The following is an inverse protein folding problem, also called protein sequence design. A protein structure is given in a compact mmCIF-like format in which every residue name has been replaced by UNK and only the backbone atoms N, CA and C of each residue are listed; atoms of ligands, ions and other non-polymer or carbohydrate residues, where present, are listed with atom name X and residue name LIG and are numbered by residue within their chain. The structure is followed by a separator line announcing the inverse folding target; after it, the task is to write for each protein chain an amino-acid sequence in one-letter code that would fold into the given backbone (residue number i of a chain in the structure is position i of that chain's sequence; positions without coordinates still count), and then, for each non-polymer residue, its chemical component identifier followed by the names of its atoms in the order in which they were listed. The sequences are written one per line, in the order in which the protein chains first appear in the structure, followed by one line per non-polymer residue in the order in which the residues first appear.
data_IF_256786916604
#
_entry.id   IF_256786916604
#
_cell.length_a   1.000
_cell.length_b   1.000
_cell.length_c   1.000
_cell.angle_alpha   90.00
_cell.angle_beta   90.00
_cell.angle_gamma   90.00
#
_symmetry.space_group_name_H-M   'P 1'
#
loop_
_entity.id
_entity.type
_entity.pdbx_description
1 polymer ?
#
# COMPACT_ATOMS: atom_id res chain seq x y z
N UNK A 1 33.93 10.56 -5.59
CA UNK A 1 32.62 11.00 -4.55
C UNK A 1 31.93 9.75 -4.70
N UNK A 2 31.07 9.21 -2.81
CA UNK A 2 30.27 8.53 -2.74
C UNK A 2 28.73 8.53 -3.24
N UNK A 3 27.92 7.37 -3.97
CA UNK A 3 26.90 7.17 -4.40
C UNK A 3 25.86 5.96 -3.84
N UNK A 4 25.15 6.42 -3.52
CA UNK A 4 23.74 5.65 -3.17
C UNK A 4 23.26 5.15 -4.48
N UNK A 5 22.87 3.71 -3.93
CA UNK A 5 21.58 2.84 -4.73
C UNK A 5 20.26 2.85 -3.84
N UNK A 6 19.43 3.60 -4.24
CA UNK A 6 17.91 3.31 -3.79
C UNK A 6 16.99 1.96 -4.44
N UNK A 7 17.36 1.13 -3.88
CA UNK A 7 16.00 -0.35 -4.14
C UNK A 7 14.56 0.17 -4.02
N UNK A 8 14.04 0.40 -4.50
CA UNK A 8 12.27 1.04 -4.22
C UNK A 8 11.20 0.36 -4.95
N UNK A 9 10.21 0.51 -4.68
CA UNK A 9 9.10 -0.12 -5.69
C UNK A 9 8.84 1.50 -6.65
N UNK A 10 9.46 1.10 -7.79
CA UNK A 10 8.80 2.12 -8.80
C UNK A 10 8.02 1.94 -10.09
N UNK A 11 7.82 0.57 -10.15
CA UNK A 11 6.66 0.13 -10.58
C UNK A 11 5.49 -0.66 -9.87
N UNK A 12 4.21 -0.71 -10.62
CA UNK A 12 3.32 -1.69 -9.91
C UNK A 12 1.83 -1.12 -10.23
N UNK A 13 1.08 -1.19 -9.68
CA UNK A 13 -0.21 -1.13 -9.79
C UNK A 13 -1.05 -0.27 -8.22
N UNK A 14 -0.27 -0.19 -7.20
CA UNK A 14 -0.62 0.72 -6.24
C UNK A 14 0.38 1.91 -6.04
N UNK A 15 -0.53 2.95 -6.28
CA UNK A 15 0.00 4.08 -6.13
C UNK A 15 0.39 4.97 -4.83
N UNK A 16 0.48 4.06 -4.18
CA UNK A 16 0.87 4.01 -2.38
C UNK A 16 2.35 3.33 -2.51
N UNK A 17 2.65 2.54 -3.24
CA UNK A 17 4.04 2.24 -2.81
C UNK A 17 5.14 3.00 -4.11
N UNK A 18 4.40 3.41 -4.88
CA UNK A 18 4.72 4.41 -5.50
C UNK A 18 5.21 5.76 -5.26
N UNK A 19 4.03 6.15 -4.08
CA UNK A 19 4.46 7.72 -3.58
C UNK A 19 5.57 7.28 -2.69
N UNK A 20 5.70 6.32 -2.01
CA UNK A 20 6.89 5.78 -0.50
C UNK A 20 7.98 6.11 -1.34
N UNK A 21 8.17 5.36 -2.50
CA UNK A 21 9.67 4.99 -3.12
C UNK A 21 9.72 6.91 -3.45
N UNK A 22 9.11 7.69 -4.31
CA UNK A 22 8.99 8.58 -4.89
C UNK A 22 9.43 9.93 -3.48
N UNK A 23 8.85 9.83 -2.47
CA UNK A 23 9.00 10.71 -1.45
C UNK A 23 10.70 10.10 -0.46
N UNK A 24 10.37 8.91 -0.48
CA UNK A 24 12.12 8.23 0.10
C UNK A 24 12.71 8.53 -1.04
N UNK A 25 12.53 8.61 -2.27
CA UNK A 25 13.93 9.20 -2.83
C UNK A 25 15.01 10.74 -2.64
N UNK A 26 13.80 11.14 -2.75
CA UNK A 26 13.68 13.05 -2.39
C UNK A 26 14.77 13.26 -1.37
N UNK A 27 13.76 12.62 -0.67
CA UNK A 27 14.51 12.44 1.49
C UNK A 27 15.45 12.29 1.84
N UNK A 28 15.87 10.91 1.25
CA UNK A 28 17.47 10.21 1.43
C UNK A 28 18.46 10.88 0.54
N UNK A 29 18.21 11.71 -0.67
CA UNK A 29 19.32 12.51 -1.35
C UNK A 29 19.17 14.25 -0.43
N UNK A 30 18.25 14.46 0.32
CA UNK A 30 18.77 15.48 0.96
C UNK A 30 19.46 15.12 2.14
N UNK A 31 18.86 14.07 2.87
CA UNK A 31 19.24 13.85 3.88
C UNK A 31 21.13 13.19 4.08
N UNK A 32 21.35 12.79 2.96
CA UNK A 32 23.35 12.43 2.62
C UNK A 32 23.83 13.63 2.23
N UNK A 33 22.77 14.18 1.70
CA UNK A 33 23.76 14.84 0.69
C UNK A 33 24.70 13.95 -1.14
N UNK A 34 24.47 13.10 -0.88
CA UNK A 34 25.04 12.17 -1.94
C UNK A 34 24.17 12.02 -2.86
N UNK A 35 24.86 11.42 -4.34
CA UNK A 35 23.64 11.72 -5.90
C UNK A 35 23.23 9.82 -4.67
N UNK A 36 22.17 10.19 -5.33
CA UNK A 36 20.99 8.47 -5.58
C UNK A 36 20.42 8.66 -6.65
N UNK A 37 21.08 7.22 -6.94
CA UNK A 37 20.58 6.28 -8.46
C UNK A 37 19.19 5.61 -7.75
N UNK A 38 18.29 5.03 -8.80
CA UNK A 38 17.20 4.27 -8.65
C UNK A 38 17.18 3.15 -8.74
N UNK A 39 16.63 2.31 -8.13
CA UNK A 39 16.42 1.21 -9.38
C UNK A 39 15.11 0.29 -8.94
N UNK A 40 14.51 -0.12 -9.71
CA UNK A 40 12.99 -0.98 -9.28
C UNK A 40 13.59 -2.42 -8.56
N UNK A 41 12.68 -2.40 -7.75
CA UNK A 41 12.85 -3.82 -7.06
C UNK A 41 12.54 -4.99 -7.34
N UNK A 42 11.00 -5.03 -8.57
CA UNK A 42 10.46 -6.60 -8.93
C UNK A 42 11.67 -6.44 -9.99
N UNK A 43 11.77 -5.28 -10.77
CA UNK A 43 12.30 -5.32 -12.64
C UNK A 43 13.96 -5.50 -12.26
N UNK A 44 14.41 -5.15 -11.69
CA UNK A 44 15.61 -4.55 -11.23
C UNK A 44 16.55 -3.68 -12.38
N UNK A 45 15.84 -2.78 -12.81
CA UNK A 45 16.21 -1.88 -14.08
C UNK A 45 16.49 -0.14 -13.50
N UNK A 46 17.19 0.46 -14.04
CA UNK A 46 17.28 1.57 -13.20
C UNK A 46 16.53 2.74 -13.63
N UNK A 47 16.27 3.32 -12.91
CA UNK A 47 15.33 4.40 -13.36
C UNK A 47 15.26 5.67 -13.29
N UNK A 48 15.17 6.44 -14.42
CA UNK A 48 15.58 7.74 -14.52
C UNK A 48 14.90 8.42 -14.44
N UNK A 49 13.60 8.09 -14.34
CA UNK A 49 12.16 9.05 -13.82
C UNK A 49 11.59 8.64 -13.49
N UNK A 50 11.44 8.80 -11.77
CA UNK A 50 10.06 8.70 -10.99
C UNK A 50 8.27 9.20 -11.67
N UNK A 51 7.76 8.20 -11.97
CA UNK A 51 6.54 8.42 -12.13
C UNK A 51 5.55 7.74 -11.25
N UNK A 52 4.61 8.32 -10.57
CA UNK A 52 3.63 7.91 -9.93
C UNK A 52 2.66 7.35 -10.67
N UNK A 53 2.56 6.81 -11.73
CA UNK A 53 1.45 6.49 -12.50
C UNK A 53 1.70 4.91 -12.96
N UNK A 54 0.46 4.49 -12.28
CA UNK A 54 0.08 2.80 -12.51
C UNK A 54 0.84 2.49 -14.20
N UNK A 55 1.84 1.34 -14.11
CA UNK A 55 1.92 0.95 -15.07
C UNK A 55 1.51 -0.61 -15.21
N UNK A 56 0.53 -1.06 -15.97
CA UNK A 56 0.08 -1.90 -16.31
C UNK A 56 1.61 -3.17 -16.93
N UNK A 57 1.34 -4.18 -15.72
CA UNK A 57 2.34 -5.10 -16.71
C UNK A 57 2.47 -5.24 -18.30
N UNK A 58 3.02 -4.78 -19.05
CA UNK A 58 2.97 -5.22 -20.51
C UNK A 58 3.39 -6.61 -20.28
N UNK A 59 4.57 -6.98 -19.92
CA UNK A 59 4.80 -8.34 -19.86
C UNK A 59 3.85 -9.44 -18.76
N UNK A 60 2.86 -9.02 -18.44
CA UNK A 60 2.55 -10.57 -17.87
C UNK A 60 2.98 -11.81 -18.34
N UNK A 61 3.65 -12.46 -17.14
CA UNK A 61 4.64 -13.67 -17.80
C UNK A 61 3.94 -14.32 -18.98
N UNK A 62 5.05 -15.72 -19.08
CA UNK A 62 4.24 -16.20 -20.12
C UNK A 62 3.14 -17.21 -19.21
N UNK A 63 2.97 -17.22 -18.35
CA UNK A 63 1.57 -17.33 -17.29
C UNK A 63 0.47 -16.80 -17.65
N UNK A 64 0.72 -15.45 -18.10
CA UNK A 64 -0.58 -14.61 -18.66
C UNK A 64 -1.32 -14.90 -19.67
N UNK A 65 0.36 -15.10 -21.20
CA UNK A 65 -0.10 -15.94 -21.73
C UNK A 65 -0.71 -17.49 -21.93
N UNK A 66 -0.32 -18.57 -20.89
CA UNK A 66 -1.06 -18.95 -20.80
C UNK A 66 -2.53 -19.02 -20.25
N UNK A 67 -2.69 -17.90 -19.52
CA UNK A 67 -4.26 -17.49 -18.87
C UNK A 67 -4.74 -17.29 -19.64
N UNK A 68 -4.45 -16.16 -20.92
CA UNK A 68 -5.32 -16.35 -21.96
C UNK A 68 -5.48 -16.97 -22.88
N UNK A 69 -4.83 -17.87 -23.30
CA UNK A 69 -5.18 -18.94 -24.29
C UNK A 69 -5.91 -19.78 -23.17
N UNK A 70 -6.14 -20.17 -22.25
CA UNK A 70 -6.60 -21.19 -21.18
C UNK A 70 -8.02 -20.70 -21.45
N UNK A 71 -8.70 -19.25 -20.75
CA UNK A 71 -9.71 -18.30 -20.95
C UNK A 71 -10.21 -18.21 -22.01
N UNK A 72 -9.71 -18.61 -23.36
CA UNK A 72 -10.28 -18.49 -24.71
C UNK A 72 -12.10 -19.47 -24.80
N UNK A 73 -12.45 -20.35 -23.93
CA UNK A 73 -13.12 -21.28 -24.09
C UNK A 73 -13.79 -22.05 -22.75
N UNK A 74 -14.92 -22.28 -22.70
CA UNK A 74 -15.37 -22.45 -21.14
C UNK A 74 -14.71 -23.75 -20.41
N UNK A 75 -14.07 -24.51 -21.41
CA UNK A 75 -13.42 -25.89 -20.94
C UNK A 75 -12.62 -25.53 -20.15
N UNK A 76 -11.50 -24.35 -21.18
CA UNK A 76 -10.58 -24.00 -20.89
C UNK A 76 -10.62 -23.12 -19.49
N UNK A 77 -11.57 -22.33 -19.35
CA UNK A 77 -11.99 -21.34 -18.24
C UNK A 77 -12.32 -22.41 -17.18
N UNK A 78 -12.77 -23.39 -17.25
CA UNK A 78 -12.91 -24.30 -16.21
C UNK A 78 -12.25 -24.86 -15.74
N UNK A 79 -11.22 -25.62 -16.42
CA UNK A 79 -9.80 -26.24 -16.06
C UNK A 79 -8.49 -24.94 -15.37
N UNK A 80 -8.52 -23.74 -16.01
CA UNK A 80 -7.58 -23.04 -15.34
C UNK A 80 -7.99 -22.07 -13.82
N UNK A 81 -9.41 -22.49 -13.55
CA UNK A 81 -10.26 -22.16 -12.41
C UNK A 81 -9.91 -23.40 -11.81
N UNK A 82 -9.86 -24.36 -12.00
CA UNK A 82 -10.00 -25.79 -11.20
C UNK A 82 -8.04 -25.56 -10.63
N UNK A 83 -7.30 -25.56 -11.85
CA UNK A 83 -6.02 -25.69 -11.36
C UNK A 83 -4.93 -24.47 -11.67
N UNK A 84 -5.76 -23.52 -11.67
CA UNK A 84 -4.60 -22.22 -10.88
C UNK A 84 -4.02 -21.93 -9.82
N UNK A 85 -4.46 -22.85 -9.00
CA UNK A 85 -3.91 -22.31 -7.51
C UNK A 85 -2.48 -23.33 -7.99
N UNK A 86 -2.39 -24.84 -8.28
CA UNK A 86 -1.03 -25.40 -8.79
C UNK A 86 -0.76 -25.17 -9.83
N UNK A 87 -0.61 -24.43 -10.46
CA UNK A 87 -0.24 -23.34 -11.77
C UNK A 87 0.74 -22.55 -10.91
N UNK A 88 0.34 -21.45 -9.88
CA UNK A 88 0.74 -20.28 -9.53
C UNK A 88 1.61 -21.14 -8.75
N UNK A 89 1.31 -21.94 -7.62
CA UNK A 89 2.65 -22.71 -7.41
C UNK A 89 3.73 -23.15 -7.57
N UNK A 90 3.50 -24.28 -8.79
CA UNK A 90 4.10 -24.45 -9.32
C UNK A 90 5.43 -23.30 -10.43
N UNK A 91 4.75 -22.37 -11.03
CA UNK A 91 5.59 -21.36 -11.38
C UNK A 91 6.23 -20.45 -9.97
N UNK A 92 5.81 -19.78 -9.15
CA UNK A 92 6.55 -19.69 -8.00
C UNK A 92 7.61 -20.30 -7.67
N UNK A 93 7.71 -22.02 -7.42
CA UNK A 93 8.55 -22.96 -6.99
C UNK A 93 9.99 -22.70 -8.34
N UNK A 94 9.49 -22.52 -9.54
CA UNK A 94 10.12 -22.34 -10.33
C UNK A 94 11.39 -21.10 -10.24
N UNK A 95 10.06 -20.15 -9.90
CA UNK A 95 11.02 -18.86 -10.01
C UNK A 95 11.99 -18.75 -8.56
N UNK A 96 11.51 -19.69 -7.21
CA UNK A 96 12.14 -19.72 -6.50
C UNK A 96 13.80 -20.66 -6.99
N UNK A 97 13.50 -21.30 -7.50
CA UNK A 97 14.47 -22.19 -7.45
C UNK A 97 15.32 -21.48 -8.72
N UNK A 98 14.97 -21.01 -9.77
CA UNK A 98 15.92 -20.13 -10.44
C UNK A 98 16.71 -19.10 -9.63
N UNK A 99 15.90 -18.82 -8.89
CA UNK A 99 17.05 -17.25 -8.30
C UNK A 99 17.40 -17.67 -7.27
N UNK A 100 17.12 -19.14 -6.64
CA UNK A 100 18.24 -19.58 -6.00
C UNK A 100 20.19 -20.16 -6.85
N UNK A 101 19.75 -20.46 -7.61
CA UNK A 101 20.61 -21.69 -8.61
C UNK A 101 20.86 -20.84 -9.65
N UNK A 102 20.35 -20.02 -10.57
CA UNK A 102 20.67 -19.19 -11.50
C UNK A 102 21.42 -18.11 -11.14
N UNK A 103 23.02 -17.58 -11.40
CA UNK A 103 23.62 -16.85 -11.12
C UNK A 103 23.47 -15.26 -12.29
N UNK A 104 23.19 -16.05 -13.18
CA UNK A 104 23.49 -14.89 -14.12
C UNK A 104 22.34 -13.56 -13.63
N UNK A 105 21.46 -13.55 -12.96
CA UNK A 105 20.45 -12.57 -12.64
C UNK A 105 21.07 -11.96 -11.39
N UNK A 106 22.55 -12.57 -11.09
CA UNK A 106 23.30 -12.17 -9.68
C UNK A 106 24.55 -11.52 -10.40
N UNK A 107 24.84 -11.58 -11.12
CA UNK A 107 25.83 -11.05 -11.82
C UNK A 107 25.33 -9.59 -12.57
N UNK A 108 24.09 -9.63 -12.78
CA UNK A 108 23.98 -7.75 -13.04
C UNK A 108 24.10 -7.21 -11.57
N UNK A 109 23.14 -7.69 -11.01
CA UNK A 109 23.87 -6.91 -9.35
C UNK A 109 24.73 -6.87 -9.06
N UNK A 110 25.57 -7.45 -9.03
CA UNK A 110 26.90 -7.48 -8.84
C UNK A 110 27.79 -6.24 -9.31
N UNK A 111 27.52 -6.09 -11.05
CA UNK A 111 27.91 -5.12 -11.69
C UNK A 111 27.20 -4.10 -11.11
N UNK A 112 25.93 -3.58 -11.06
CA UNK A 112 25.69 -2.79 -10.36
C UNK A 112 25.92 -2.08 -9.16
N UNK A 113 25.99 -3.16 -8.36
CA UNK A 113 26.48 -2.88 -7.16
C UNK A 113 27.95 -2.17 -6.80
N UNK A 114 28.74 -2.62 -7.63
CA UNK A 114 30.10 -2.29 -7.88
C UNK A 114 30.04 -0.55 -7.78
N UNK A 115 29.46 -0.21 -8.94
CA UNK A 115 29.19 1.40 -8.66
C UNK A 115 29.10 2.41 -7.78
N UNK A 116 28.08 2.08 -6.31
CA UNK A 116 27.93 2.44 -5.69
C UNK A 116 28.64 1.96 -4.23
N UNK A 117 28.60 3.15 -3.40
CA UNK A 117 29.07 2.27 -1.87
C UNK A 117 28.40 2.54 -0.86
N UNK A 118 26.69 2.81 -0.73
CA UNK A 118 25.79 2.40 -0.20
C UNK A 118 24.52 1.74 -0.53
N UNK A 119 23.84 0.68 0.06
CA UNK A 119 22.49 0.07 -0.67
C UNK A 119 22.03 0.60 0.16
N UNK A 120 20.93 1.09 -0.21
CA UNK A 120 19.39 1.35 0.70
C UNK A 120 18.28 0.56 0.12
N UNK A 121 18.11 -0.12 0.80
CA UNK A 121 16.49 -1.32 0.02
C UNK A 121 15.36 -0.07 1.06
N UNK A 122 14.52 -0.21 0.78
CA UNK A 122 13.14 0.68 1.43
C UNK A 122 11.87 1.29 0.24
N UNK A 123 11.14 1.48 1.52
CA UNK A 123 9.85 1.60 1.52
C UNK A 123 8.37 0.27 1.43
N UNK A 124 7.67 0.73 0.46
CA UNK A 124 6.51 -0.54 0.57
C UNK A 124 6.44 -1.09 1.71
N UNK A 125 5.90 -2.38 1.44
CA UNK A 125 5.54 -3.76 2.06
C UNK A 125 6.65 -4.77 1.81
N UNK A 126 8.27 -4.50 1.76
CA UNK A 126 9.15 -5.18 0.91
C UNK A 126 9.73 -6.27 1.82
N UNK A 127 8.89 -6.57 3.29
CA UNK A 127 9.63 -7.20 4.41
C UNK A 127 8.10 -8.30 5.03
N UNK A 128 8.19 -9.24 3.83
CA UNK A 128 7.13 -10.26 4.23
C UNK A 128 6.81 -11.51 3.60
N UNK A 129 6.13 -12.15 4.04
CA UNK A 129 5.76 -13.60 3.45
C UNK A 129 4.82 -14.22 3.74
N UNK A 130 3.51 -14.33 2.73
CA UNK A 130 2.39 -14.77 2.50
C UNK A 130 2.48 -16.24 1.86
N UNK A 131 2.67 -15.67 0.37
CA UNK A 131 2.70 -16.89 -0.53
C UNK A 131 3.58 -17.33 -0.95
N UNK A 132 4.86 -16.85 -0.97
CA UNK A 132 5.97 -17.18 -1.43
C UNK A 132 7.55 -16.71 -0.90
N UNK A 133 8.50 -16.83 -1.02
CA UNK A 133 9.99 -16.72 -0.48
C UNK A 133 10.69 -15.81 -1.19
N UNK A 134 10.23 -15.47 -2.57
CA UNK A 134 10.80 -14.67 -3.84
C UNK A 134 11.58 -13.51 -3.16
N UNK A 135 10.91 -12.56 -2.70
CA UNK A 135 11.48 -11.02 -1.83
C UNK A 135 12.13 -11.52 -0.62
N UNK A 136 12.17 -12.50 0.03
CA UNK A 136 12.57 -12.76 1.14
C UNK A 136 14.51 -13.22 0.53
N UNK A 137 14.24 -14.36 -0.98
CA UNK A 137 15.45 -14.74 -1.19
C UNK A 137 16.26 -13.55 -1.85
N UNK A 138 15.42 -13.05 -2.66
CA UNK A 138 16.14 -11.18 -3.84
C UNK A 138 16.80 -10.55 -2.26
N UNK A 139 16.01 -10.00 -1.04
CA UNK A 139 16.32 -9.19 -0.14
C UNK A 139 18.02 -10.00 0.00
N UNK A 140 17.96 -11.15 0.53
CA UNK A 140 18.97 -11.89 1.52
C UNK A 140 20.20 -11.85 0.33
N UNK A 141 20.10 -12.54 -0.92
CA UNK A 141 20.43 -12.32 -1.77
C UNK A 141 21.54 -11.05 -2.21
N UNK A 142 20.78 -10.18 -2.27
CA UNK A 142 21.35 -8.65 -2.54
C UNK A 142 22.28 -7.80 -1.37
N UNK A 143 22.00 -8.68 -0.28
CA UNK A 143 22.64 -8.18 0.90
C UNK A 143 24.27 -8.90 0.98
N UNK A 144 23.68 -10.53 0.95
CA UNK A 144 25.13 -11.14 0.71
C UNK A 144 26.56 -10.68 -0.21
N UNK A 145 25.96 -10.38 -1.50
CA UNK A 145 26.54 -9.39 -2.45
C UNK A 145 27.23 -8.02 -2.07
N UNK A 146 25.96 -7.07 -1.29
CA UNK A 146 26.75 -6.11 -1.09
C UNK A 146 27.84 -6.18 -0.18
N UNK A 147 27.49 -7.10 0.99
CA UNK A 147 28.54 -7.30 2.56
C UNK A 147 29.71 -7.42 1.53
N UNK A 148 29.67 -9.02 0.72
CA UNK A 148 30.97 -9.40 0.03
C UNK A 148 31.97 -8.19 -0.68
N UNK A 149 31.26 -7.25 -0.77
CA UNK A 149 31.83 -6.29 -1.36
C UNK A 149 32.16 -4.69 -0.62
N UNK A 150 32.06 -4.84 0.52
CA UNK A 150 31.97 -4.12 1.50
C UNK A 150 31.40 -3.26 1.95
N UNK A 151 30.36 -2.59 0.99
CA UNK A 151 29.35 -2.10 0.78
C UNK A 151 28.51 -1.87 2.42
N UNK A 152 28.00 -0.27 2.75
CA UNK A 152 27.08 0.14 3.81
C UNK A 152 25.65 -0.44 3.19
N UNK A 153 25.01 -0.93 4.05
CA UNK A 153 23.37 -1.44 3.78
C UNK A 153 22.74 -0.73 4.55
N UNK A 154 21.61 -0.17 4.24
CA UNK A 154 20.63 0.90 4.90
C UNK A 154 19.02 -0.13 4.54
N UNK A 155 17.99 -0.70 5.72
CA UNK A 155 17.07 -0.99 5.31
C UNK A 155 16.22 0.63 5.99
N UNK A 156 15.18 1.48 5.22
CA UNK A 156 14.84 2.32 5.52
C UNK A 156 13.36 2.26 4.90
N UNK A 157 12.25 2.57 6.32
CA UNK A 157 11.01 2.97 6.29
C UNK A 157 9.97 1.80 5.25
N UNK A 158 10.23 0.40 5.69
CA UNK A 158 9.93 -0.79 5.14
C UNK A 158 8.80 -1.12 6.35
N UNK A 159 7.70 -1.72 5.45
CA UNK A 159 6.58 -2.24 6.17
C UNK A 159 7.07 -3.63 6.39
N UNK A 160 6.39 -4.55 7.59
CA UNK A 160 7.08 -5.69 7.69
C UNK A 160 6.01 -6.48 8.45
N UNK A 161 5.73 -7.90 7.80
CA UNK A 161 4.89 -8.74 8.67
C UNK A 161 3.93 -8.99 7.18
N UNK A 162 3.06 -9.61 7.33
CA UNK A 162 3.23 -11.38 8.12
C UNK A 162 4.36 -12.09 7.79
N UNK A 163 4.59 -12.76 8.54
CA UNK A 163 5.98 -13.96 8.35
C UNK A 163 5.19 -15.11 8.10
N UNK A 164 4.81 -15.87 7.58
CA UNK A 164 4.18 -17.07 7.25
C UNK A 164 4.68 -18.28 6.67
N UNK A 165 5.92 -18.10 6.40
CA UNK A 165 6.62 -18.96 5.47
C UNK A 165 8.05 -19.00 6.39
N UNK A 166 8.47 -20.29 7.12
CA UNK A 166 9.41 -20.15 7.61
C UNK A 166 11.01 -20.17 6.86
N UNK A 167 11.27 -20.18 5.76
CA UNK A 167 12.16 -20.65 4.67
C UNK A 167 12.69 -18.70 4.60
N UNK A 168 10.89 -17.78 4.39
CA UNK A 168 11.26 -16.59 4.27
C UNK A 168 11.81 -15.92 5.54
N UNK A 169 11.17 -16.55 6.83
CA UNK A 169 11.93 -15.83 8.28
C UNK A 169 13.59 -16.11 7.87
N UNK A 170 13.93 -17.02 7.78
CA UNK A 170 15.19 -17.09 7.89
C UNK A 170 16.07 -16.75 7.01
N UNK A 171 16.03 -16.26 6.02
CA UNK A 171 16.39 -15.54 5.16
C UNK A 171 16.59 -13.94 5.28
N UNK A 172 15.09 -13.30 5.43
CA UNK A 172 14.96 -11.96 6.40
C UNK A 172 15.99 -11.80 7.72
N UNK A 173 16.01 -13.00 8.58
CA UNK A 173 16.70 -12.96 9.52
C UNK A 173 18.37 -12.41 9.46
N UNK A 174 18.78 -14.10 8.32
CA UNK A 174 20.13 -13.29 7.92
C UNK A 174 20.68 -11.96 7.45
N UNK A 175 19.75 -11.35 6.25
CA UNK A 175 20.01 -10.23 5.85
C UNK A 175 20.10 -9.16 6.92
N UNK A 176 18.79 -8.73 8.20
CA UNK A 176 18.76 -7.79 8.70
C UNK A 176 19.76 -8.03 9.62
N UNK A 177 20.20 -9.34 9.83
CA UNK A 177 21.57 -9.00 11.03
C UNK A 177 22.56 -8.66 10.87
N UNK A 178 23.07 -7.98 9.13
CA UNK A 178 24.44 -7.77 8.86
C UNK A 178 24.05 -6.31 8.38
N UNK A 179 22.91 -5.97 7.79
CA UNK A 179 23.19 -4.91 7.42
C UNK A 179 23.47 -3.44 8.62
N UNK A 180 23.60 -2.03 8.13
CA UNK A 180 24.50 -1.34 8.69
C UNK A 180 23.36 -0.24 9.68
N UNK A 181 22.47 -0.17 9.19
CA UNK A 181 20.89 0.52 9.71
C UNK A 181 19.58 -0.23 9.67
N UNK A 182 18.46 -0.06 10.20
CA UNK A 182 17.40 -0.41 10.05
C UNK A 182 16.22 0.12 10.60
N UNK A 183 15.39 0.79 10.05
CA UNK A 183 14.34 1.27 9.96
C UNK A 183 12.70 0.97 9.77
N UNK A 184 11.94 0.90 10.14
CA UNK A 184 10.50 0.62 9.87
C UNK A 184 9.54 1.45 9.73
N UNK A 185 8.80 1.39 8.84
CA UNK A 185 7.53 2.49 8.94
C UNK A 185 6.50 2.61 10.30
N UNK A 186 6.34 1.58 11.03
CA UNK A 186 5.35 1.63 11.80
C UNK A 186 5.89 0.62 13.02
N UNK A 187 5.06 0.59 14.36
CA UNK A 187 5.67 0.00 15.48
C UNK A 187 5.16 -1.51 15.78
N UNK A 188 4.36 -1.79 14.68
CA UNK A 188 3.58 -3.09 14.36
C UNK A 188 4.65 -3.76 13.36
N UNK A 189 5.28 -3.17 12.16
CA UNK A 189 6.48 -3.48 11.58
C UNK A 189 7.63 -3.93 12.52
N UNK A 190 8.00 -3.21 13.85
CA UNK A 190 8.97 -3.32 14.39
C UNK A 190 8.59 -5.17 15.27
N UNK A 191 7.60 -4.96 15.63
CA UNK A 191 7.11 -5.98 16.75
C UNK A 191 7.15 -7.07 15.65
N UNK A 192 7.08 -7.02 14.23
CA UNK A 192 6.66 -7.91 13.68
C UNK A 192 8.39 -8.74 12.97
N UNK A 193 9.15 -7.94 13.54
CA UNK A 193 10.97 -7.84 13.24
C UNK A 193 10.95 -8.67 14.47
N UNK A 194 11.13 -7.99 15.77
CA UNK A 194 10.99 -9.04 16.88
C UNK A 194 10.80 -10.32 17.82
N UNK A 195 9.37 -10.67 17.10
CA UNK A 195 8.66 -11.29 17.59
C UNK A 195 8.72 -12.78 16.45
N UNK A 196 8.52 -12.00 15.06
CA UNK A 196 8.86 -13.56 13.42
C UNK A 196 9.95 -13.86 13.72
N UNK A 197 10.58 -12.64 13.71
CA UNK A 197 12.26 -13.04 13.25
C UNK A 197 13.10 -13.27 13.77
N UNK A 198 12.73 -12.59 15.60
CA UNK A 198 14.04 -12.60 16.80
C UNK A 198 15.55 -11.78 16.36
N UNK A 199 14.84 -10.78 15.60
CA UNK A 199 15.61 -9.54 15.86
C UNK A 199 16.23 -8.68 16.53
N UNK A 200 16.82 -8.90 17.19
CA UNK A 200 17.42 -8.63 18.58
C UNK A 200 18.71 -7.10 18.90
N UNK A 201 18.47 -6.03 17.57
CA UNK A 201 19.39 -4.83 17.14
C UNK A 201 18.19 -3.63 17.72
N UNK A 202 19.08 -2.89 17.55
CA UNK A 202 18.27 -1.75 17.30
C UNK A 202 17.65 -1.53 16.00
N UNK A 203 16.03 -1.04 16.24
CA UNK A 203 15.34 -0.77 14.89
C UNK A 203 14.75 0.61 15.00
N UNK A 204 14.76 1.17 14.61
CA UNK A 204 14.34 2.82 14.17
C UNK A 204 12.77 2.78 13.85
N UNK A 205 11.72 3.21 14.26
CA UNK A 205 10.28 3.56 13.93
C UNK A 205 9.90 4.85 12.75
N UNK A 206 9.99 4.71 11.46
CA UNK A 206 10.46 6.04 11.10
C UNK A 206 9.23 6.97 10.33
N UNK A 207 7.73 6.35 10.92
CA UNK A 207 6.74 6.56 10.03
C UNK A 207 6.98 6.01 8.45
N UNK A 208 5.51 6.68 7.64
CA UNK A 208 4.99 5.90 6.38
C UNK A 208 6.00 7.34 5.65
N UNK A 209 6.86 6.67 4.86
CA UNK A 209 7.35 8.11 3.68
C UNK A 209 6.09 9.14 2.86
N UNK A 210 5.21 8.40 2.45
CA UNK A 210 3.95 9.19 2.17
C UNK A 210 3.00 10.57 2.84
N UNK A 211 3.96 10.31 4.60
CA UNK A 211 3.61 11.46 4.83
C UNK A 211 4.63 12.86 4.91
N UNK A 212 5.45 12.61 3.93
CA UNK A 212 6.47 13.53 3.40
C UNK A 212 6.01 14.59 2.05
N UNK A 213 4.39 13.77 1.76
CA UNK A 213 4.02 14.30 0.24
C UNK A 213 3.43 16.02 0.70
N UNK A 214 3.75 16.76 0.25
CA UNK A 214 3.43 17.94 0.07
C UNK A 214 1.59 18.37 -0.23
N UNK A 215 0.94 19.30 0.68
CA UNK A 215 0.22 19.47 0.80
C UNK A 215 -0.87 20.25 -0.91
N UNK A 216 -1.61 19.77 -1.70
CA UNK A 216 -1.85 19.99 -2.92
C UNK A 216 -3.31 21.14 -2.89
N UNK A 217 -4.26 20.19 -1.43
CA UNK A 217 -4.94 20.74 -1.59
C UNK A 217 -5.97 22.08 -1.26
N UNK A 218 -6.32 22.55 -2.33
CA UNK A 218 -6.65 24.28 -1.99
C UNK A 218 -8.13 24.08 -1.20
N UNK A 219 -7.81 24.76 0.00
CA UNK A 219 -9.07 24.73 1.01
C UNK A 219 -9.38 25.96 0.72
N UNK A 220 -10.96 25.74 -0.73
CA UNK A 220 -11.88 26.25 -0.55
C UNK A 220 -12.95 26.30 0.17
N UNK A 221 -12.71 27.35 1.04
CA UNK A 221 -13.98 27.65 2.13
C UNK A 221 -14.91 26.87 1.32
N UNK A 222 -15.73 26.17 1.42
CA UNK A 222 -17.02 25.80 1.25
C UNK A 222 -17.69 26.26 2.62
N UNK A 223 -17.68 27.49 2.33
CA UNK A 223 -19.08 28.07 3.67
C UNK A 223 -20.36 27.12 3.68
N UNK A 224 -20.14 26.16 4.13
CA UNK A 224 -21.62 25.18 3.88
C UNK A 224 -22.91 26.08 4.48
N UNK A 225 -22.93 26.90 2.97
CA UNK A 225 -24.51 27.49 3.51
C UNK A 225 -25.89 26.06 3.24
N UNK A 226 -26.42 26.41 3.88
CA UNK A 226 -27.15 25.56 4.71
C UNK A 226 -28.30 24.68 2.95
N UNK A 227 -28.23 25.26 2.36
CA UNK A 227 -29.42 25.51 0.84
C UNK A 227 -28.47 24.59 -0.39
N UNK A 228 -27.89 24.61 -0.45
CA UNK A 228 -27.34 24.27 -1.87
C UNK A 228 -26.01 23.41 -2.44
N UNK A 229 -25.76 22.89 -1.31
CA UNK A 229 -24.25 21.75 -2.16
C UNK A 229 -24.21 20.29 -1.83
N UNK A 230 -24.12 19.98 -2.96
CA UNK A 230 -23.86 18.28 -2.20
C UNK A 230 -22.72 17.76 -1.61
N UNK A 231 -22.67 17.14 -0.91
CA UNK A 231 -21.20 16.84 -0.05
C UNK A 231 -21.13 15.41 -1.32
N UNK A 232 -19.84 15.68 -1.26
CA UNK A 232 -18.96 14.48 -1.64
C UNK A 232 -18.25 13.78 -1.17
N UNK A 233 -18.35 11.84 -0.76
CA UNK A 233 -17.97 10.77 -0.30
C UNK A 233 -16.92 10.03 -1.02
N UNK A 234 -15.84 10.21 -0.63
CA UNK A 234 -14.77 9.34 -1.11
C UNK A 234 -15.28 8.11 -0.86
N UNK A 235 -15.02 6.77 -1.14
CA UNK A 235 -14.84 5.57 -0.62
C UNK A 235 -14.20 4.67 -1.19
N UNK A 236 -13.25 4.34 -0.02
CA UNK A 236 -11.84 3.92 -1.41
C UNK A 236 -11.88 1.98 -0.80
N UNK A 237 -12.19 1.86 -1.48
CA UNK A 237 -12.40 0.30 -1.49
C UNK A 237 -11.52 -0.99 -1.73
N UNK A 238 -11.39 -2.14 -0.76
CA UNK A 238 -10.51 -3.13 -0.92
C UNK A 238 -10.79 -4.55 -0.70
N UNK A 239 -10.69 -5.51 -2.41
CA UNK A 239 -11.26 -6.73 -1.84
C UNK A 239 -11.19 -7.75 -0.80
N UNK A 240 -11.95 -8.01 0.21
CA UNK A 240 -12.33 -9.08 0.83
C UNK A 240 -12.90 -10.19 -0.01
N UNK A 241 -13.03 -10.89 0.55
CA UNK A 241 -13.20 -12.59 0.07
C UNK A 241 -12.27 -12.96 -1.26
N UNK A 242 -11.79 -12.36 -1.85
CA UNK A 242 -11.74 -12.44 -3.28
C UNK A 242 -9.87 -12.62 -3.11
N UNK A 243 -9.28 -11.91 -2.54
CA UNK A 243 -7.22 -12.84 -2.34
C UNK A 243 -6.97 -13.44 -1.36
N UNK A 244 -6.42 -14.75 -2.12
CA UNK A 244 -6.67 -15.52 -0.80
C UNK A 244 -5.36 -15.42 0.39
N UNK A 245 -5.83 -13.56 0.95
CA UNK A 245 -4.80 -13.70 2.09
C UNK A 245 -5.37 -14.43 2.89
N UNK A 246 -5.17 -15.78 3.31
CA UNK A 246 -4.56 -16.95 4.53
C UNK A 246 -6.38 -17.48 4.86
N UNK A 247 -5.93 -18.69 5.34
CA UNK A 247 -6.83 -19.43 5.80
C UNK A 247 -7.36 -18.60 7.29
N UNK A 248 -8.04 -17.14 7.09
CA UNK A 248 -7.99 -16.32 8.63
C UNK A 248 -9.64 -17.07 8.29
N UNK A 249 -10.39 -17.31 9.96
CA UNK A 249 -11.72 -17.70 9.80
C UNK A 249 -12.70 -17.38 9.59
N UNK A 250 -12.52 -16.00 9.35
CA UNK A 250 -13.63 -14.33 9.52
C UNK A 250 -13.53 -14.32 8.08
N UNK A 251 -13.57 -15.13 6.97
CA UNK A 251 -14.12 -14.82 5.29
C UNK A 251 -14.34 -15.35 4.41
N UNK A 252 -15.25 -15.87 5.06
CA UNK A 252 -16.21 -17.11 3.99
C UNK A 252 -17.24 -16.28 3.23
N UNK A 253 -17.93 -15.24 3.78
CA UNK A 253 -19.08 -14.23 3.57
C UNK A 253 -18.60 -12.92 2.54
N UNK A 254 -18.29 -13.38 1.53
CA UNK A 254 -18.23 -11.88 0.08
C UNK A 254 -19.41 -11.28 0.31
N UNK A 255 -20.56 -11.64 0.22
CA UNK A 255 -21.69 -10.86 0.46
C UNK A 255 -21.73 -9.78 1.85
N UNK A 256 -21.03 -10.36 2.90
CA UNK A 256 -21.29 -9.47 4.00
C UNK A 256 -20.42 -8.28 3.61
N UNK A 257 -19.28 -8.21 3.02
CA UNK A 257 -18.29 -6.82 2.72
C UNK A 257 -19.04 -6.10 1.38
N UNK A 258 -19.86 -6.90 0.63
CA UNK A 258 -21.00 -5.94 -0.16
C UNK A 258 -21.79 -5.18 0.55
N UNK A 259 -22.47 -6.06 1.43
CA UNK A 259 -23.66 -5.29 2.34
C UNK A 259 -22.94 -4.18 3.53
N UNK A 260 -21.62 -4.54 3.72
CA UNK A 260 -21.20 -3.13 5.01
C UNK A 260 -20.71 -2.26 4.00
N UNK A 261 -20.65 -2.08 2.75
CA UNK A 261 -20.71 -0.97 2.23
C UNK A 261 -22.14 0.25 1.80
N UNK A 262 -22.82 -1.15 1.54
CA UNK A 262 -24.19 -0.41 0.94
C UNK A 262 -24.69 -0.02 1.83
N UNK A 263 -24.51 -0.81 3.48
CA UNK A 263 -25.75 -0.13 4.17
C UNK A 263 -24.73 1.19 4.91
N UNK A 264 -23.70 1.50 4.79
CA UNK A 264 -22.89 2.33 5.03
C UNK A 264 -23.35 3.66 3.78
N UNK A 265 -23.53 3.24 3.14
CA UNK A 265 -23.96 4.38 1.77
C UNK A 265 -25.49 4.44 1.53
N UNK A 266 -25.99 4.09 1.89
CA UNK A 266 -27.48 3.88 2.10
C UNK A 266 -27.95 5.08 3.22
N UNK A 267 -27.26 4.13 4.45
CA UNK A 267 -26.95 5.13 6.33
C UNK A 267 -27.19 6.65 6.07
N UNK A 268 -25.77 6.96 5.37
CA UNK A 268 -25.87 8.62 5.33
C UNK A 268 -26.46 8.89 3.97
N UNK A 269 -26.46 8.48 2.64
CA UNK A 269 -28.20 8.78 2.38
C UNK A 269 -29.07 9.48 2.67
N UNK A 270 -29.51 8.14 3.50
CA UNK A 270 -30.83 8.82 4.49
C UNK A 270 -30.70 9.86 5.49
N UNK A 271 -29.49 9.84 5.59
CA UNK A 271 -29.42 11.41 6.96
C UNK A 271 -28.71 12.52 6.06
N UNK A 272 -28.50 12.05 4.12
CA UNK A 272 -27.34 13.54 3.60
C UNK A 272 -28.33 13.05 2.79
N UNK A 273 -29.46 13.31 2.08
CA UNK A 273 -30.23 12.88 0.77
C UNK A 273 -29.37 13.82 -0.50
N UNK A 274 -28.46 14.30 -0.17
CA UNK A 274 -27.71 15.51 -1.35
C UNK A 274 -26.40 14.86 -1.32
N UNK A 275 -26.00 13.66 -0.68
CA UNK A 275 -24.08 13.32 -1.09
C UNK A 275 -24.29 12.62 -2.42
N UNK A 276 -23.09 13.06 -2.64
CA UNK A 276 -22.91 12.19 -3.78
C UNK A 276 -21.57 10.82 -3.18
N UNK A 277 -21.81 9.68 -3.64
CA UNK A 277 -20.72 8.70 -3.45
C UNK A 277 -19.92 8.29 -4.31
N UNK A 278 -17.94 8.33 -4.44
CA UNK A 278 -17.50 7.92 -5.11
C UNK A 278 -16.61 7.19 -4.81
N UNK A 279 -16.67 6.08 -5.48
CA UNK A 279 -15.85 4.81 -4.94
C UNK A 279 -14.82 4.52 -6.37
N UNK A 280 -14.09 3.92 -5.66
CA UNK A 280 -12.33 4.19 -6.10
C UNK A 280 -11.12 3.25 -5.09
N UNK A 281 -10.30 2.94 -5.40
CA UNK A 281 -8.96 2.50 -4.68
C UNK A 281 -7.99 2.84 -5.34
N UNK A 282 -6.68 3.32 -4.85
CA UNK A 282 -5.24 3.22 -4.96
C UNK A 282 -4.44 1.88 -5.62
N UNK A 283 -5.09 0.92 -5.94
CA UNK A 283 -4.83 -0.21 -6.32
C UNK A 283 -6.03 -0.75 -7.50
N UNK A 284 -5.36 -0.27 -8.73
CA UNK A 284 -5.61 -0.95 -9.91
C UNK A 284 -6.64 -2.00 -10.40
N UNK A 285 -5.87 -3.66 -9.38
CA UNK A 285 -6.35 -4.69 -9.30
C UNK A 285 -7.60 -4.77 -8.40
N UNK A 286 -7.96 -3.83 -8.36
CA UNK A 286 -9.04 -3.61 -7.13
C UNK A 286 -10.84 -3.33 -7.63
N UNK A 287 -10.18 -2.83 -9.18
CA UNK A 287 -11.41 -1.79 -9.66
C UNK A 287 -12.70 -3.53 -9.82
N UNK A 288 -12.54 -4.20 -10.19
CA UNK A 288 -12.71 -5.55 -10.54
C UNK A 288 -14.04 -5.75 -9.68
N UNK A 289 -13.63 -5.06 -8.54
CA UNK A 289 -14.67 -5.67 -7.02
C UNK A 289 -15.26 -4.06 -7.08
N UNK A 290 -14.84 -2.97 -7.45
CA UNK A 290 -15.76 -1.73 -7.14
C UNK A 290 -16.80 -2.04 -8.07
N UNK A 291 -16.59 -2.37 -9.47
CA UNK A 291 -17.57 -2.49 -10.38
C UNK A 291 -18.74 -3.23 -9.82
N UNK A 292 -17.91 -4.47 -9.22
CA UNK A 292 -19.20 -5.52 -8.52
C UNK A 292 -20.11 -4.80 -7.37
N UNK A 293 -19.53 -4.43 -6.47
CA UNK A 293 -20.44 -3.45 -5.45
C UNK A 293 -20.88 -2.02 -6.07
N UNK A 294 -20.41 -1.44 -7.22
CA UNK A 294 -21.27 -1.05 -7.64
C UNK A 294 -23.02 -0.91 -8.03
N UNK A 295 -22.37 -2.18 -9.10
CA UNK A 295 -24.26 -3.01 -9.76
C UNK A 295 -24.93 -3.74 -8.34
N UNK A 296 -24.33 -4.36 -7.15
CA UNK A 296 -24.61 -4.90 -5.91
C UNK A 296 -25.60 -3.35 -5.05
N UNK A 297 -25.04 -2.46 -4.86
CA UNK A 297 -25.64 -1.34 -4.91
C UNK A 297 -26.79 -0.92 -5.11
N UNK A 298 -27.02 -0.79 -6.75
CA UNK A 298 -27.82 -0.64 -7.62
C UNK A 298 -29.09 -1.23 -7.68
N UNK A 299 -28.51 -2.28 -7.38
CA UNK A 299 -29.65 -3.15 -7.76
C UNK A 299 -30.38 -3.97 -6.16
N UNK A 300 -29.72 -3.68 -5.02
CA UNK A 300 -30.33 -3.75 -3.79
C UNK A 300 -30.74 -2.47 -3.54
N UNK A 301 -30.91 -1.61 -3.66
CA UNK A 301 -31.18 -0.12 -3.15
C UNK A 301 -31.88 0.87 -4.13
N UNK A 302 -33.39 1.20 -3.69
CA UNK A 302 -34.15 2.37 -4.76
C UNK A 302 -33.65 3.73 -4.50
N UNK A 303 -32.67 4.35 -3.15
CA UNK A 303 -32.85 5.91 -3.20
C UNK A 303 -31.06 5.84 -3.66
N UNK A 304 -30.10 4.94 -4.15
CA UNK A 304 -28.98 5.29 -5.01
C UNK A 304 -29.20 5.09 -6.43
N UNK A 305 -28.50 5.87 -7.10
CA UNK A 305 -29.05 5.75 -8.40
C UNK A 305 -27.70 6.33 -9.27
N UNK A 306 -27.56 6.06 -10.58
CA UNK A 306 -26.50 6.34 -11.24
C UNK A 306 -26.41 8.07 -10.99
N UNK A 307 -27.06 8.49 -10.12
CA UNK A 307 -26.79 10.31 -9.86
C UNK A 307 -26.22 10.95 -9.26
N UNK A 308 -26.13 9.93 -8.09
CA UNK A 308 -25.00 10.09 -7.02
C UNK A 308 -24.22 8.75 -6.42
N UNK A 309 -24.21 8.09 -7.20
CA UNK A 309 -22.97 6.70 -6.63
C UNK A 309 -22.17 6.56 -8.03
N UNK A 310 -21.06 7.03 -8.18
CA UNK A 310 -20.23 6.76 -9.24
C UNK A 310 -18.49 5.85 -8.97
N UNK A 311 -18.01 5.45 -9.89
CA UNK A 311 -16.54 4.90 -9.74
C UNK A 311 -15.84 5.94 -10.72
N UNK A 312 -14.71 6.06 -9.45
CA UNK A 312 -13.65 7.22 -10.01
C UNK A 312 -12.49 6.28 -10.19
N UNK A 313 -12.08 6.16 -11.34
CA UNK A 313 -10.75 5.63 -11.96
C UNK A 313 -9.40 6.13 -11.56
N UNK A 314 -8.30 6.11 -10.53
CA UNK A 314 -7.58 6.70 -10.59
C UNK A 314 -6.33 6.02 -11.15
N UNK A 315 -5.65 6.12 -11.77
CA UNK A 315 -4.29 6.01 -12.77
C UNK A 315 -2.77 6.38 -11.98
N UNK A 316 -2.78 7.40 -11.49
CA UNK A 316 -1.45 8.34 -11.04
C UNK A 316 -2.06 9.33 -9.77
N UNK A 317 -0.79 9.47 -9.20
CA UNK A 317 -0.66 10.33 -7.86
C UNK A 317 -1.71 11.64 -8.22
N UNK A 318 -0.90 12.35 -9.23
CA UNK A 318 -1.95 13.37 -9.84
C UNK A 318 -3.19 13.28 -10.04
N UNK A 319 -3.72 12.16 -10.62
CA UNK A 319 -5.53 12.08 -10.58
C UNK A 319 -6.20 12.46 -9.31
N UNK A 320 -4.65 11.45 -8.19
CA UNK A 320 -5.54 11.26 -6.83
C UNK A 320 -5.99 12.55 -6.17
N UNK A 321 -5.05 13.42 -6.49
CA UNK A 321 -4.87 14.46 -5.72
C UNK A 321 -5.65 15.70 -6.09
N UNK A 322 -5.57 15.58 -7.26
CA UNK A 322 -7.24 15.88 -8.43
C UNK A 322 -8.60 15.43 -7.89
N UNK A 323 -8.58 14.67 -7.43
CA UNK A 323 -10.03 13.50 -6.85
C UNK A 323 -10.24 14.32 -5.79
N UNK A 324 -9.16 14.39 -5.10
CA UNK A 324 -9.58 14.72 -3.27
C UNK A 324 -9.70 16.42 -3.26
N UNK A 325 -9.36 17.08 -4.07
CA UNK A 325 -9.97 18.50 -4.23
C UNK A 325 -11.33 18.68 -4.11
N UNK A 326 -12.22 17.90 -4.20
CA UNK A 326 -13.63 17.95 -4.49
C UNK A 326 -14.01 17.31 -3.78
N UNK A 327 -13.15 16.33 -2.77
CA UNK A 327 -14.04 15.44 -1.45
C UNK A 327 -14.35 16.28 -0.18
N UNK A 328 -15.25 16.03 0.31
CA UNK A 328 -15.73 16.27 1.70
C UNK A 328 -14.70 15.57 2.51
N UNK A 329 -15.15 14.51 2.36
CA UNK A 329 -14.41 13.42 3.44
C UNK A 329 -14.50 12.20 2.43
N UNK A 330 -13.27 11.12 3.27
CA UNK A 330 -12.82 10.21 2.50
C UNK A 330 -12.78 8.78 3.99
N UNK A 331 -14.09 7.45 3.44
CA UNK A 331 -14.49 6.18 4.04
C UNK A 331 -13.27 5.37 3.58
N UNK A 332 -12.35 5.02 4.24
CA UNK A 332 -11.07 4.38 3.57
C UNK A 332 -10.75 2.83 4.23
N UNK A 333 -10.41 2.01 3.57
CA UNK A 333 -9.89 0.26 3.86
C UNK A 333 -8.78 0.20 3.62
N UNK A 334 -8.33 1.12 2.52
CA UNK A 334 -6.91 1.48 1.93
C UNK A 334 -6.01 2.24 2.97
N UNK A 335 -4.93 1.72 3.69
CA UNK A 335 -4.44 2.46 4.43
C UNK A 335 -3.64 3.42 3.21
N UNK A 336 -3.18 3.34 2.26
CA UNK A 336 -2.60 4.53 1.73
C UNK A 336 -3.53 5.84 1.07
N UNK A 337 -4.65 5.24 0.29
CA UNK A 337 -6.01 6.53 0.57
C UNK A 337 -5.80 7.15 1.94
N UNK A 338 -5.73 6.68 2.67
CA UNK A 338 -6.02 7.46 4.18
C UNK A 338 -4.79 8.29 4.41
N UNK A 339 -3.72 7.51 4.37
CA UNK A 339 -2.52 8.80 4.79
C UNK A 339 -2.36 9.75 3.72
N UNK A 340 -2.35 9.49 2.30
CA UNK A 340 -1.89 10.78 1.10
C UNK A 340 -3.37 11.38 1.55
N UNK A 341 -4.72 11.05 1.71
CA UNK A 341 -5.74 11.68 2.10
C UNK A 341 -5.50 12.74 3.48
N UNK A 342 -4.70 12.16 4.38
CA UNK A 342 -4.77 12.75 5.73
C UNK A 342 -3.52 13.97 5.19
N UNK A 343 -2.71 13.69 4.41
CA UNK A 343 -1.08 14.48 4.00
C UNK A 343 -2.29 16.04 3.09
N UNK A 344 -3.76 15.42 2.54
CA UNK A 344 -4.16 16.21 2.05
C UNK A 344 -5.15 17.57 2.62
N UNK A 345 -4.97 17.44 4.03
CA UNK A 345 -5.64 17.79 5.00
C UNK A 345 -7.44 17.12 4.15
N UNK A 346 -7.77 15.94 3.81
CA UNK A 346 -9.13 15.75 3.78
C UNK A 346 -9.64 14.91 5.26
N UNK A 347 -10.46 15.46 5.65
CA UNK A 347 -11.27 14.71 6.67
C UNK A 347 -11.30 12.74 6.04
N UNK A 348 -10.60 12.37 7.20
CA UNK A 348 -10.44 10.79 7.04
C UNK A 348 -11.41 9.87 8.08
N UNK A 349 -12.15 8.85 7.55
CA UNK A 349 -12.66 7.64 8.60
C UNK A 349 -12.14 6.58 7.85
N UNK A 350 -11.90 5.38 8.54
CA UNK A 350 -11.16 4.49 8.87
C UNK A 350 -11.64 3.38 8.98
N UNK A 351 -12.26 2.12 8.17
CA UNK A 351 -12.64 0.83 8.65
C UNK A 351 -11.40 0.00 8.61
N UNK A 352 -10.91 -0.57 9.50
CA UNK A 352 -9.87 -1.55 10.31
C UNK A 352 -9.99 -2.67 9.90
N UNK A 353 -9.52 -3.52 8.81
CA UNK A 353 -9.45 -4.61 8.50
C UNK A 353 -8.06 -5.43 9.10
N UNK A 354 -7.14 -5.03 9.30
CA UNK A 354 -5.68 -5.38 9.89
C UNK A 354 -5.30 -4.06 11.03
N UNK A 355 -4.77 -4.77 11.53
CA UNK A 355 -4.15 -3.68 12.53
C UNK A 355 -3.26 -3.03 11.95
N UNK A 356 -2.56 -2.73 10.52
CA UNK A 356 -1.60 -1.52 10.33
C UNK A 356 -2.77 -0.62 10.03
N UNK A 357 -3.83 -0.63 9.88
CA UNK A 357 -4.95 0.63 9.45
C UNK A 357 -4.84 1.03 10.98
N UNK A 358 -5.68 0.65 11.92
CA UNK A 358 -5.63 0.95 13.35
C UNK A 358 -4.62 1.58 13.45
N UNK A 359 -3.30 1.06 13.47
CA UNK A 359 -2.08 1.85 14.06
C UNK A 359 -1.64 2.78 13.22
N UNK A 360 -1.78 3.10 12.20
CA UNK A 360 -2.09 4.23 11.45
C UNK A 360 -2.99 5.33 12.02
N UNK A 361 -4.21 5.25 12.13
CA UNK A 361 -4.98 6.00 12.70
C UNK A 361 -4.93 6.38 14.41
N UNK A 362 -4.72 5.25 14.91
CA UNK A 362 -3.83 5.90 16.66
C UNK A 362 -2.29 6.41 16.21
N UNK A 363 -1.83 6.38 15.55
CA UNK A 363 -0.32 6.83 15.06
C UNK A 363 -0.75 8.48 14.94
N UNK A 364 -1.64 8.85 14.35
CA UNK A 364 -2.21 10.23 13.90
C UNK A 364 -3.02 10.83 14.65
N UNK A 365 -3.46 10.47 15.97
CA UNK A 365 -4.42 10.53 17.12
C UNK A 365 -5.93 10.49 16.69
N UNK A 366 -6.70 10.03 15.27
CA UNK A 366 -7.38 9.64 15.09
C UNK A 366 -8.48 8.00 15.08
N UNK A 367 -7.82 7.64 16.40
CA UNK A 367 -8.65 6.25 17.00
C UNK A 367 -10.21 6.18 16.62
N UNK A 368 -10.82 7.46 17.26
CA UNK A 368 -11.89 7.25 17.00
C UNK A 368 -12.93 7.76 16.26
N UNK A 369 -11.79 8.03 14.50
CA UNK A 369 -12.57 7.27 13.54
C UNK A 369 -12.39 6.52 13.08
N UNK A 370 -12.20 5.30 13.87
CA UNK A 370 -11.13 3.90 13.29
C UNK A 370 -12.17 2.84 13.98
N UNK A 371 -12.95 2.43 12.60
CA UNK A 371 -14.46 1.48 13.04
C UNK A 371 -14.00 -0.33 12.35
N UNK A 372 -13.52 -1.24 13.36
CA UNK A 372 -13.55 -2.61 12.80
C UNK A 372 -14.54 -3.29 11.88
N UNK A 373 -13.82 -3.47 11.15
CA UNK A 373 -15.15 -4.20 9.67
C UNK A 373 -16.01 -4.49 10.25
N UNK A 374 -15.81 -5.61 11.19
CA UNK A 374 -16.57 -6.44 11.77
C UNK A 374 -18.11 -5.64 12.67
N UNK A 375 -17.88 -4.33 13.28
CA UNK A 375 -18.73 -4.06 14.31
C UNK A 375 -19.32 -2.98 13.38
N UNK A 376 -19.61 -2.32 11.96
CA UNK A 376 -19.77 -1.26 11.30
C UNK A 376 -21.59 -1.62 11.02
N UNK A 377 -21.67 -2.79 10.88
CA UNK A 377 -23.61 -2.51 11.34
C UNK A 377 -24.15 -2.59 12.47
N UNK A 378 -23.23 -2.52 13.69
CA UNK A 378 -23.43 -2.58 14.90
C UNK A 378 -23.34 -1.28 15.42
N UNK A 379 -22.48 -0.31 14.74
CA UNK A 379 -21.96 0.94 15.36
C UNK A 379 -22.63 2.16 13.85
N UNK A 380 -23.38 1.24 13.13
CA UNK A 380 -23.74 2.65 12.08
C UNK A 380 -23.99 4.14 12.25
N UNK A 381 -24.80 3.82 13.58
CA UNK A 381 -25.19 5.54 13.67
C UNK A 381 -24.37 6.32 14.55
N UNK A 382 -23.24 5.23 15.09
CA UNK A 382 -21.80 6.31 15.72
C UNK A 382 -21.04 6.78 14.16
N UNK A 383 -20.97 5.80 13.49
CA UNK A 383 -20.66 6.29 12.07
C UNK A 383 -21.09 6.97 11.39
N UNK A 384 -22.30 7.69 11.76
CA UNK A 384 -22.90 9.06 11.17
C UNK A 384 -22.51 9.80 11.91
N UNK A 385 -22.50 9.91 13.52
CA UNK A 385 -22.25 11.10 14.44
C UNK A 385 -20.94 11.45 13.56
N UNK A 386 -20.18 10.71 14.01
CA UNK A 386 -18.44 10.66 13.34
C UNK A 386 -18.74 11.39 12.39
N UNK A 387 -19.32 10.87 11.03
CA UNK A 387 -18.79 11.68 9.74
C UNK A 387 -19.17 12.82 9.93
N UNK A 388 -20.82 13.50 10.19
CA UNK A 388 -21.36 14.77 10.37
C UNK A 388 -20.03 15.51 11.25
N UNK A 389 -19.56 14.80 12.34
CA UNK A 389 -18.32 15.64 12.86
C UNK A 389 -17.55 16.03 12.69
N UNK A 390 -16.79 15.02 11.24
CA UNK A 390 -15.61 15.71 10.73
C UNK A 390 -16.31 16.58 9.33
N UNK A 391 -17.57 16.45 8.90
CA UNK A 391 -17.82 17.59 7.85
C UNK A 391 -17.93 18.58 8.26
N UNK A 392 -18.25 18.85 9.99
CA UNK A 392 -19.55 20.29 10.17
C UNK A 392 -17.82 21.23 10.65
N UNK A 393 -16.95 20.26 11.33
CA UNK A 393 -15.88 20.84 12.39
C UNK A 393 -14.65 21.45 11.71
N UNK A 394 -14.41 21.05 10.24
CA UNK A 394 -13.54 21.17 9.29
C UNK A 394 -12.37 20.97 10.34
N UNK A 395 -12.13 19.63 10.96
CA UNK A 395 -11.25 19.11 11.37
C UNK A 395 -9.46 19.62 10.92
N UNK A 396 -8.71 20.59 10.73
CA UNK A 396 -7.96 20.67 10.39
C UNK A 396 -6.92 19.95 11.04
N UNK A 397 -5.78 19.23 10.92
CA UNK A 397 -4.86 18.71 11.54
C UNK A 397 -3.55 19.81 11.92
N UNK A 398 -3.75 20.00 13.03
CA UNK A 398 -2.86 21.24 13.69
C UNK A 398 -1.32 21.02 13.44
N UNK A 399 -1.15 19.68 13.52
CA UNK A 399 0.11 19.21 12.87
C UNK A 399 0.83 19.43 11.47
N UNK A 400 1.59 19.27 11.28
CA UNK A 400 2.09 19.23 9.72
C UNK A 400 2.78 17.89 9.65
N UNK A 401 2.19 16.68 8.70
CA UNK A 401 1.81 15.62 8.48
C UNK A 401 3.40 14.87 8.34
N UNK A 402 4.32 15.70 7.74
CA UNK A 402 5.88 15.52 7.86
C UNK A 402 6.65 15.65 8.85
N UNK A 403 6.16 16.25 9.98
CA UNK A 403 6.93 16.13 11.04
C UNK A 403 7.00 14.66 12.26
N UNK A 404 6.08 13.73 11.50
CA UNK A 404 5.61 12.30 12.52
C UNK A 404 7.01 11.80 11.38
N UNK A 405 7.09 11.79 10.27
CA UNK A 405 8.45 10.84 9.87
C UNK A 405 9.51 11.27 10.03
N UNK A 406 10.35 10.77 10.52
CA UNK A 406 11.45 10.83 11.58
C UNK A 406 12.64 9.82 11.88
N UNK A 407 14.14 10.15 10.67
CA UNK A 407 14.68 8.95 10.76
C UNK A 407 16.07 9.47 10.97
N UNK A 408 17.22 8.54 11.66
CA UNK A 408 18.30 9.30 12.54
C UNK A 408 19.46 8.35 11.98
N UNK A 409 19.70 8.10 10.43
CA UNK A 409 20.90 7.69 10.05
C UNK A 409 22.40 8.16 10.38
N UNK A 410 22.84 7.01 11.14
CA UNK A 410 24.41 7.43 11.61
C UNK A 410 25.34 8.36 10.46
N UNK A 411 25.77 9.41 10.60
CA UNK A 411 26.19 9.97 9.31
C UNK A 411 27.67 9.42 8.72
N UNK A 412 28.31 8.34 9.49
CA UNK A 412 29.19 7.44 9.71
C UNK A 412 28.37 6.54 8.26
N UNK A 413 28.02 6.21 8.38
CA UNK A 413 27.07 5.92 6.67
C UNK A 413 27.44 6.11 5.42
N UNK A 414 27.31 7.09 5.45
CA UNK A 414 27.07 8.50 4.46
C UNK A 414 28.98 8.66 3.86
N UNK A 415 29.83 8.80 5.20
CA UNK A 415 31.41 9.04 5.22
C UNK A 415 32.22 7.87 4.98
#
# INVERSE_FOLDING_TARGET
MKKILYIGIFSGTNIGDLVISDQLSHHLKKLSGLPVDLMDFFSLEKVENVSCVIRKDPNSNIFSKIKIRLLRNSLGCSVYTIYRKVCSRAHTQWIEHLLLNKNDVFKEYCRIIDEYDVICIGGGNLLMSISHNIWAIKINKLVKIAKSKDKKIIILSVGAGPFQLYKSRQYYKEALNVVDYIAVRDIYSKKSLEDSLGINREVDVSGDPALLLENKRIHSKHQYSEHENSINIAISIMPFGKRDFLNLPWYENYDYYLDMYKNIIEYLHCKYPTCTFNLFSTEYSDYGTISELYEYILKNTTQITKKNLHIQYIESLDNLLNFYQNQDLLIGTRMHSLIIAYTQSLPIMAISWQSKVSSFMEYINLNQYCFHLNEINEKIDEIYYKANELLTNNLQTSEDPSTMYKINIPKEIFE
#
